data_IF_572951874467
#
_entry.id   IF_572951874467
#
_cell.length_a   1.000
_cell.length_b   1.000
_cell.length_c   1.000
_cell.angle_alpha   90.00
_cell.angle_beta   90.00
_cell.angle_gamma   90.00
#
_symmetry.space_group_name_H-M   'P 1'
#
loop_
_entity.id
_entity.type
_entity.pdbx_description
1 polymer ?
#
# COMPACT_ATOMS: atom_id res chain seq x y z
N UNK A 1 -4.44 20.94 17.54
CA UNK A 1 -4.47 21.17 16.18
C UNK A 1 -5.59 22.53 15.62
N UNK A 2 -5.24 23.02 15.32
CA UNK A 2 -5.92 24.62 14.98
C UNK A 2 -6.95 24.55 13.88
N UNK A 3 -7.91 25.13 13.51
CA UNK A 3 -8.85 24.96 12.19
C UNK A 3 -7.91 25.00 11.11
N UNK A 4 -6.95 26.13 11.10
CA UNK A 4 -6.07 26.27 10.29
C UNK A 4 -5.44 25.26 9.82
N UNK A 5 -4.28 24.69 10.64
CA UNK A 5 -4.05 23.37 10.64
C UNK A 5 -4.46 22.24 9.86
N UNK A 6 -5.91 22.13 10.19
CA UNK A 6 -7.10 21.23 9.26
C UNK A 6 -7.07 21.67 7.75
N UNK A 7 -7.35 22.69 7.44
CA UNK A 7 -7.42 23.43 6.32
C UNK A 7 -6.30 23.18 5.01
N UNK A 8 -5.08 23.55 5.89
CA UNK A 8 -3.71 23.01 5.13
C UNK A 8 -3.55 21.76 4.82
N UNK A 9 -4.26 20.45 5.70
CA UNK A 9 -3.75 19.39 5.50
C UNK A 9 -4.56 18.54 4.21
N UNK A 10 -5.89 19.18 4.79
CA UNK A 10 -6.96 18.76 3.40
C UNK A 10 -6.46 19.81 1.95
N UNK A 11 -6.18 20.91 1.93
CA UNK A 11 -5.39 21.29 1.13
C UNK A 11 -4.41 20.72 0.15
N UNK A 12 -3.69 19.76 0.65
CA UNK A 12 -2.30 18.98 0.50
C UNK A 12 -2.60 17.43 -0.23
N UNK A 13 -3.76 16.91 0.61
CA UNK A 13 -4.04 16.34 0.67
C UNK A 13 -4.82 15.79 -0.63
N UNK A 14 -5.52 16.78 -1.34
CA UNK A 14 -6.13 17.49 -2.70
C UNK A 14 -5.38 17.65 -3.82
N UNK A 15 -4.34 18.14 -3.49
CA UNK A 15 -3.41 18.40 -4.39
C UNK A 15 -2.56 16.86 -4.87
N UNK A 16 -2.00 15.90 -3.47
CA UNK A 16 -1.73 15.05 -3.73
C UNK A 16 -2.90 13.88 -5.05
N UNK A 17 -3.94 14.05 -4.53
CA UNK A 17 -4.92 13.11 -4.85
C UNK A 17 -5.15 13.64 -6.42
N UNK A 18 -4.90 15.17 -7.23
CA UNK A 18 -4.91 15.55 -8.56
C UNK A 18 -3.62 14.96 -9.17
N UNK A 19 -2.62 14.99 -8.60
CA UNK A 19 -1.46 14.76 -9.32
C UNK A 19 -1.51 13.22 -9.78
N UNK A 20 -2.31 12.79 -9.51
CA UNK A 20 -1.99 11.20 -9.67
C UNK A 20 -3.53 10.49 -10.23
N UNK A 21 -4.66 11.52 -10.39
CA UNK A 21 -6.29 11.41 -10.77
C UNK A 21 -5.99 11.79 -12.24
N UNK A 22 -6.74 10.91 -13.21
CA UNK A 22 -6.75 11.19 -14.86
C UNK A 22 -8.01 10.79 -14.98
N UNK A 23 -9.29 10.18 -14.36
CA UNK A 23 -10.67 10.13 -14.79
C UNK A 23 -11.33 10.08 -12.84
N UNK A 24 -12.59 10.57 -13.81
CA UNK A 24 -14.21 10.90 -12.89
C UNK A 24 -14.69 10.22 -13.36
N UNK A 25 -15.42 9.05 -12.48
CA UNK A 25 -16.87 8.60 -12.76
C UNK A 25 -18.08 8.84 -11.85
N UNK A 26 -19.03 8.89 -12.49
CA UNK A 26 -20.65 9.01 -11.67
C UNK A 26 -20.80 7.00 -11.25
N UNK A 27 -20.96 7.13 -10.15
CA UNK A 27 -21.47 5.94 -9.76
C UNK A 27 -23.09 6.17 -9.37
N UNK A 28 -24.22 5.48 -9.44
CA UNK A 28 -25.07 5.48 -8.62
C UNK A 28 -25.57 4.45 -8.47
N UNK A 29 -26.15 4.39 -6.82
CA UNK A 29 -25.69 2.56 -5.73
C UNK A 29 -27.29 3.55 -4.61
N UNK A 30 -28.15 2.60 -4.79
CA UNK A 30 -29.61 2.86 -4.07
C UNK A 30 -29.70 3.86 -4.56
N UNK A 31 -29.97 5.18 -3.21
CA UNK A 31 -30.52 6.31 -3.59
C UNK A 31 -29.80 6.91 -3.84
N UNK A 32 -28.43 7.33 -3.69
CA UNK A 32 -27.30 8.18 -4.01
C UNK A 32 -26.60 8.03 -5.46
N UNK A 33 -25.84 9.05 -5.26
CA UNK A 33 -25.04 9.23 -6.65
C UNK A 33 -23.93 9.86 -6.07
N UNK A 34 -22.65 8.89 -6.23
CA UNK A 34 -21.74 9.23 -6.17
C UNK A 34 -20.49 9.81 -7.25
N UNK A 35 -19.08 10.17 -6.77
CA UNK A 35 -18.22 10.48 -7.93
C UNK A 35 -16.99 10.21 -7.16
N UNK A 36 -16.50 9.43 -8.18
CA UNK A 36 -15.07 8.84 -7.71
C UNK A 36 -14.01 9.69 -8.65
N UNK A 37 -13.00 10.00 -8.24
CA UNK A 37 -11.57 10.22 -8.71
C UNK A 37 -11.08 9.05 -8.84
N UNK A 38 -10.83 8.34 -10.07
CA UNK A 38 -9.59 7.33 -10.58
C UNK A 38 -7.99 7.83 -11.08
N UNK A 39 -7.60 6.23 -11.04
CA UNK A 39 -5.87 6.51 -11.02
C UNK A 39 -5.39 5.56 -12.15
N UNK A 40 -4.78 5.96 -12.92
CA UNK A 40 -3.69 4.47 -13.83
C UNK A 40 -3.26 3.87 -13.36
N UNK A 41 -2.63 4.57 -12.11
CA UNK A 41 -1.64 3.87 -11.00
C UNK A 41 -2.72 2.78 -10.13
N UNK A 42 -3.73 2.96 -9.83
CA UNK A 42 -4.61 2.21 -9.04
C UNK A 42 -5.23 0.87 -10.00
N UNK A 43 -5.99 -0.13 -9.12
CA UNK A 43 -6.72 -1.10 -9.44
C UNK A 43 -8.33 0.07 -10.52
N UNK A 44 -9.25 -0.60 -11.32
CA UNK A 44 -10.23 0.08 -11.68
C UNK A 44 -10.10 1.28 -12.38
N UNK A 45 -8.66 1.56 -13.06
CA UNK A 45 -8.58 2.93 -13.53
C UNK A 45 -9.53 3.27 -14.71
N UNK A 46 -10.54 2.93 -15.42
CA UNK A 46 -11.49 3.29 -16.27
C UNK A 46 -12.66 3.41 -15.84
N UNK A 47 -13.32 2.81 -14.94
CA UNK A 47 -14.29 2.47 -14.31
C UNK A 47 -14.84 1.66 -13.16
N UNK A 48 -15.67 1.92 -12.14
CA UNK A 48 -16.01 0.82 -11.18
C UNK A 48 -16.18 -0.13 -11.89
N UNK A 49 -15.06 -1.06 -11.36
CA UNK A 49 -14.94 -2.20 -11.60
C UNK A 49 -15.98 -3.11 -11.53
N UNK A 50 -16.36 -4.53 -11.97
CA UNK A 50 -17.53 -5.22 -12.40
C UNK A 50 -17.94 -6.36 -11.02
N UNK A 51 -17.00 -6.76 -10.41
CA UNK A 51 -16.85 -7.43 -9.63
C UNK A 51 -17.08 -6.48 -8.05
N UNK A 52 -16.73 -5.58 -7.97
CA UNK A 52 -16.74 -4.42 -7.04
C UNK A 52 -18.70 -4.35 -7.29
N UNK A 53 -19.16 -3.62 -8.58
CA UNK A 53 -20.55 -3.65 -8.67
C UNK A 53 -21.02 -4.99 -8.07
N UNK A 54 -20.58 -6.25 -8.59
CA UNK A 54 -21.71 -7.07 -8.19
C UNK A 54 -21.98 -7.75 -7.03
N UNK A 55 -20.49 -6.92 -6.24
CA UNK A 55 -20.62 -7.55 -4.74
C UNK A 55 -21.67 -5.79 -4.22
N UNK A 56 -21.51 -5.03 -4.26
CA UNK A 56 -22.73 -4.24 -3.91
C UNK A 56 -24.30 -4.38 -4.54
N UNK A 57 -24.33 -5.32 -5.28
CA UNK A 57 -25.61 -5.96 -5.81
C UNK A 57 -25.97 -7.05 -4.65
N UNK A 58 -24.95 -7.36 -4.49
CA UNK A 58 -25.26 -8.65 -3.34
C UNK A 58 -25.61 -8.03 -1.51
N UNK A 59 -24.53 -7.00 -1.64
CA UNK A 59 -24.92 -6.32 -0.81
C UNK A 59 -26.17 -5.98 -0.05
N UNK A 60 -26.36 -4.78 -1.28
CA UNK A 60 -27.96 -4.21 -1.16
C UNK A 60 -29.12 -5.44 -0.92
N UNK A 61 -28.95 -6.26 -1.16
CA UNK A 61 -30.12 -7.57 -1.03
C UNK A 61 -30.28 -7.88 0.19
N UNK A 62 -29.15 -7.70 0.83
CA UNK A 62 -28.59 -8.32 1.84
C UNK A 62 -29.24 -6.90 3.90
N UNK A 63 -29.15 -5.53 2.52
CA UNK A 63 -29.37 -4.66 3.49
C UNK A 63 -31.34 -4.66 3.77
N UNK A 64 -31.77 -5.27 2.60
CA UNK A 64 -33.17 -4.80 2.21
C UNK A 64 -33.89 -5.97 3.09
N UNK A 65 -32.95 -7.34 3.50
CA UNK A 65 -33.62 -8.55 4.14
C UNK A 65 -33.39 -7.78 5.73
N UNK A 66 -32.66 -7.20 6.24
CA UNK A 66 -32.41 -6.24 7.56
C UNK A 66 -33.28 -5.52 7.74
N UNK A 67 -34.01 -5.01 7.00
CA UNK A 67 -35.18 -3.69 6.74
C UNK A 67 -36.42 -4.72 7.24
N UNK A 68 -36.35 -5.63 6.67
CA UNK A 68 -38.19 -6.70 6.55
C UNK A 68 -37.62 -7.11 8.24
N UNK A 69 -36.65 -7.90 8.37
CA UNK A 69 -36.27 -8.64 9.66
C UNK A 69 -35.41 -7.41 10.63
N UNK A 70 -35.81 -7.08 11.26
CA UNK A 70 -34.83 -6.05 12.26
C UNK A 70 -34.52 -7.74 13.32
N UNK A 71 -33.36 -7.85 13.82
CA UNK A 71 -33.03 -8.76 14.87
C UNK A 71 -34.20 -8.31 16.11
N UNK A 72 -34.55 -9.32 16.74
CA UNK A 72 -35.71 -9.28 18.03
C UNK A 72 -35.25 -8.12 18.92
N UNK A 73 -33.91 -8.40 18.99
CA UNK A 73 -33.01 -7.65 20.61
C UNK A 73 -32.88 -6.47 20.49
N UNK A 74 -33.28 -5.92 19.05
CA UNK A 74 -33.15 -4.23 18.50
C UNK A 74 -33.51 -3.01 20.28
N UNK A 75 -32.32 -2.66 20.98
CA UNK A 75 -31.93 -1.49 21.40
C UNK A 75 -32.65 -0.41 20.58
N UNK A 76 -33.72 0.55 21.15
CA UNK A 76 -34.01 1.64 20.17
C UNK A 76 -33.00 2.30 19.51
N UNK A 77 -31.76 2.38 19.80
CA UNK A 77 -30.92 3.05 19.38
C UNK A 77 -29.78 1.97 18.86
N UNK A 78 -29.69 1.00 18.05
CA UNK A 78 -28.80 0.01 17.82
C UNK A 78 -27.35 0.71 17.46
N UNK A 79 -26.37 -0.51 18.10
CA UNK A 79 -24.62 0.14 18.28
C UNK A 79 -24.33 0.54 16.85
N UNK A 80 -23.15 1.26 16.95
CA UNK A 80 -22.66 2.04 15.49
C UNK A 80 -22.18 0.88 14.72
N UNK A 81 -22.47 0.27 13.82
CA UNK A 81 -21.98 -0.42 12.54
C UNK A 81 -20.44 -0.43 12.45
N UNK A 82 -19.65 -1.78 12.50
CA UNK A 82 -18.64 -1.69 12.44
C UNK A 82 -17.94 -2.16 10.58
N UNK A 83 -17.23 -1.54 9.81
CA UNK A 83 -17.11 -2.27 8.22
C UNK A 83 -15.60 -2.14 8.21
N UNK A 84 -14.98 -3.12 7.80
CA UNK A 84 -13.96 -2.98 7.33
C UNK A 84 -14.46 -3.49 5.58
N UNK A 85 -13.28 -2.20 4.65
CA UNK A 85 -13.18 -2.33 3.32
C UNK A 85 -11.86 -2.77 3.12
N UNK A 86 -11.36 -4.00 2.77
CA UNK A 86 -10.08 -4.83 2.98
C UNK A 86 -9.29 -4.47 1.64
N UNK A 87 -8.70 -3.85 1.31
CA UNK A 87 -7.95 -3.91 -0.48
C UNK A 87 -9.27 -2.84 -0.93
N UNK A 88 -8.97 -1.23 -0.26
CA UNK A 88 -9.79 -0.56 -0.19
C UNK A 88 -9.87 0.94 -1.39
N UNK A 89 -8.64 0.49 -2.34
CA UNK A 89 -8.66 0.54 -3.61
C UNK A 89 -9.10 2.35 -3.69
N UNK A 90 -9.62 3.18 -4.26
CA UNK A 90 -10.37 4.18 -4.31
C UNK A 90 -11.61 4.43 -3.06
N UNK A 91 -12.05 3.23 -2.97
CA UNK A 91 -12.87 3.63 -1.66
C UNK A 91 -13.90 3.25 -2.12
N UNK A 92 -14.60 2.46 -3.02
CA UNK A 92 -16.08 2.05 -3.99
C UNK A 92 -16.59 1.70 -2.70
N UNK A 93 -16.18 -0.16 -1.99
CA UNK A 93 -17.39 -0.31 -1.44
C UNK A 93 -17.19 0.15 -0.09
N UNK A 94 -15.79 0.79 0.75
CA UNK A 94 -15.96 1.25 1.58
C UNK A 94 -17.00 2.38 1.90
N UNK A 95 -17.00 3.52 0.46
CA UNK A 95 -17.78 4.51 0.54
C UNK A 95 -19.08 4.50 0.24
N UNK A 96 -19.43 3.83 -0.66
CA UNK A 96 -20.91 2.96 -0.79
C UNK A 96 -21.93 2.08 0.66
N UNK A 97 -20.96 1.93 0.95
CA UNK A 97 -21.41 0.90 2.47
C UNK A 97 -21.79 1.98 3.36
N UNK A 98 -20.92 2.66 3.68
CA UNK A 98 -20.81 4.06 4.56
C UNK A 98 -22.24 4.65 4.13
N UNK A 99 -22.48 5.24 3.40
CA UNK A 99 -23.60 5.80 3.15
C UNK A 99 -24.68 4.87 2.84
N UNK A 100 -25.22 3.90 2.28
CA UNK A 100 -25.72 2.79 2.17
C UNK A 100 -26.40 2.44 4.07
N UNK A 101 -25.27 2.47 4.51
CA UNK A 101 -25.38 2.31 6.48
C UNK A 101 -26.21 3.54 7.16
N UNK A 102 -25.50 4.36 6.84
CA UNK A 102 -25.83 5.76 7.24
C UNK A 102 -27.99 6.23 7.37
N UNK A 103 -27.67 5.91 5.95
CA UNK A 103 -29.65 6.07 5.28
C UNK A 103 -30.16 4.53 5.75
N UNK A 104 -29.97 3.58 6.76
CA UNK A 104 -30.86 2.69 7.18
C UNK A 104 -30.84 2.88 8.81
N UNK A 105 -29.52 3.30 9.39
CA UNK A 105 -29.46 3.13 10.96
C UNK A 105 -29.67 4.43 11.44
N UNK A 106 -30.37 4.67 12.36
CA UNK A 106 -30.41 5.70 13.58
C UNK A 106 -29.33 5.89 14.34
N UNK A 107 -28.53 4.52 13.94
CA UNK A 107 -26.80 5.11 14.27
C UNK A 107 -25.71 5.12 13.56
N UNK A 108 -24.87 5.31 14.47
CA UNK A 108 -23.53 5.84 13.14
C UNK A 108 -22.77 4.54 13.31
N UNK A 109 -22.41 4.90 12.01
CA UNK A 109 -21.20 4.04 11.24
C UNK A 109 -19.95 4.13 11.36
N UNK A 110 -18.92 3.22 10.97
CA UNK A 110 -17.78 3.48 11.36
C UNK A 110 -17.22 2.39 10.05
N UNK A 111 -16.62 3.13 8.93
CA UNK A 111 -15.71 2.31 8.47
C UNK A 111 -14.57 2.52 8.50
N UNK A 112 -13.74 1.53 8.66
CA UNK A 112 -12.00 1.38 8.38
C UNK A 112 -11.91 0.86 7.29
N UNK A 113 -10.73 1.55 6.29
CA UNK A 113 -10.73 1.32 4.73
C UNK A 113 -9.20 0.96 4.70
N UNK A 114 -8.68 -0.56 3.96
CA UNK A 114 -7.01 -0.51 4.46
C UNK A 114 -7.05 -0.85 3.36
N UNK A 115 -5.53 -0.33 2.91
CA UNK A 115 -4.93 -0.86 1.75
C UNK A 115 -3.42 -0.83 1.93
N UNK A 116 -2.28 -1.52 1.45
CA UNK A 116 -1.06 -1.97 1.40
C UNK A 116 -0.35 -0.41 0.54
N UNK A 117 -1.49 0.27 -0.65
CA UNK A 117 -0.81 1.13 -1.26
C UNK A 117 -1.04 2.49 -0.56
N UNK A 118 -0.18 3.61 -0.29
CA UNK A 118 -0.58 4.96 0.35
C UNK A 118 -1.22 4.98 -1.00
N UNK A 119 -1.25 5.44 -2.01
CA UNK A 119 -1.69 6.30 -2.90
C UNK A 119 -3.26 5.63 -3.02
N UNK A 120 -3.85 4.22 -3.05
CA UNK A 120 -4.89 3.87 -2.50
C UNK A 120 -5.71 4.64 -1.38
N UNK A 121 -5.13 4.67 -0.46
CA UNK A 121 -5.65 5.32 1.18
C UNK A 121 -5.95 6.35 0.73
N UNK A 122 -5.00 7.75 -0.06
CA UNK A 122 -5.21 9.25 0.05
C UNK A 122 -6.82 9.17 -1.03
N UNK A 123 -6.49 8.50 -2.28
CA UNK A 123 -7.70 8.26 -3.03
C UNK A 123 -9.26 8.01 -2.41
N UNK A 124 -9.28 7.10 -1.43
CA UNK A 124 -10.54 6.71 -0.65
C UNK A 124 -10.07 7.90 0.36
N UNK A 125 -9.69 8.60 0.97
CA UNK A 125 -10.07 9.91 1.81
C UNK A 125 -10.74 10.62 1.02
N UNK A 126 -10.05 11.21 -0.28
CA UNK A 126 -10.31 12.29 -0.92
C UNK A 126 -12.01 11.49 -1.38
N UNK A 127 -12.37 10.75 -1.91
CA UNK A 127 -13.33 10.33 -2.62
C UNK A 127 -14.56 10.12 -1.02
N UNK A 128 -14.12 9.97 -0.46
CA UNK A 128 -14.89 9.90 0.60
C UNK A 128 -15.53 11.07 1.24
N UNK A 129 -14.45 12.19 1.30
CA UNK A 129 -14.76 13.86 1.54
C UNK A 129 -15.94 14.28 0.97
N UNK A 130 -15.78 13.98 -0.52
CA UNK A 130 -16.36 14.32 -2.02
C UNK A 130 -17.79 14.11 -2.07
N UNK A 131 -18.11 12.49 -1.69
CA UNK A 131 -19.13 12.16 -1.16
C UNK A 131 -19.46 12.61 -0.08
N UNK A 132 -19.46 13.44 1.12
CA UNK A 132 -19.85 13.75 1.88
C UNK A 132 -19.78 12.53 3.29
N UNK A 133 -18.82 11.79 3.11
CA UNK A 133 -18.66 10.63 4.00
C UNK A 133 -17.46 11.33 4.96
N UNK A 134 -17.46 12.05 6.26
CA UNK A 134 -16.23 12.54 7.27
C UNK A 134 -15.59 11.49 7.23
N UNK A 135 -14.28 12.12 8.48
CA UNK A 135 -13.44 11.11 9.11
C UNK A 135 -13.93 10.02 10.34
N UNK A 136 -15.22 11.12 10.65
CA UNK A 136 -15.57 10.28 11.57
C UNK A 136 -16.30 9.18 11.46
N UNK A 137 -16.95 8.73 10.05
CA UNK A 137 -17.30 7.72 9.29
C UNK A 137 -16.68 6.98 8.79
N UNK A 138 -15.63 7.14 7.84
CA UNK A 138 -14.76 6.68 7.15
C UNK A 138 -13.12 6.99 7.21
N UNK A 139 -12.07 6.31 8.43
CA UNK A 139 -10.66 6.33 8.16
C UNK A 139 -10.55 5.41 7.36
N UNK A 140 -9.75 6.23 6.42
CA UNK A 140 -8.46 4.97 5.70
C UNK A 140 -6.67 4.78 6.21
N UNK A 141 -6.48 3.65 6.05
CA UNK A 141 -4.97 3.70 6.64
C UNK A 141 -4.41 2.55 5.58
N UNK A 142 -3.19 2.69 5.50
CA UNK A 142 -2.22 2.27 4.47
C UNK A 142 -1.39 0.99 5.49
N UNK A 143 -2.24 -0.11 5.51
CA UNK A 143 -1.87 -1.24 6.16
C UNK A 143 -2.46 -2.34 5.07
N UNK A 144 -1.79 -3.67 4.97
CA UNK A 144 -2.18 -4.63 4.25
C UNK A 144 -3.38 -5.32 4.92
N UNK A 145 -3.94 -6.14 4.05
CA UNK A 145 -5.39 -7.34 4.38
C UNK A 145 -5.41 -7.65 6.06
N UNK A 146 -6.05 -7.13 6.93
CA UNK A 146 -6.89 -7.69 8.29
C UNK A 146 -5.32 -7.31 9.19
N UNK A 147 -4.91 -6.17 8.74
CA UNK A 147 -3.70 -5.79 9.77
C UNK A 147 -4.76 -4.58 10.85
N UNK A 148 -3.73 -4.67 11.56
CA UNK A 148 -4.40 -3.76 12.80
C UNK A 148 -4.77 -4.48 14.03
N UNK A 149 -5.03 -3.46 15.18
CA UNK A 149 -5.24 -3.85 16.56
C UNK A 149 -5.82 -5.05 16.79
N UNK A 150 -5.50 -5.99 17.64
CA UNK A 150 -5.98 -6.73 18.37
C UNK A 150 -7.03 -6.81 19.03
N UNK A 151 -8.01 -7.70 18.96
CA UNK A 151 -9.60 -7.36 19.38
C UNK A 151 -10.56 -6.54 18.68
N UNK A 152 -10.01 -5.78 17.18
CA UNK A 152 -11.13 -5.42 16.36
C UNK A 152 -12.18 -6.22 15.74
N UNK A 153 -13.34 -6.26 16.36
CA UNK A 153 -14.22 -7.10 15.75
C UNK A 153 -15.59 -6.10 15.15
N UNK A 154 -15.51 -6.62 13.50
CA UNK A 154 -16.11 -6.44 12.65
C UNK A 154 -17.58 -6.78 12.46
N UNK A 155 -18.53 -5.87 11.80
CA UNK A 155 -19.93 -6.33 12.24
C UNK A 155 -20.15 -6.64 10.38
N UNK A 156 -19.30 -6.07 9.56
CA UNK A 156 -18.99 -6.36 7.89
C UNK A 156 -17.66 -6.10 7.99
N UNK A 157 -17.32 -7.22 6.70
CA UNK A 157 -16.10 -7.03 5.80
C UNK A 157 -16.55 -7.31 4.56
N UNK A 158 -15.94 -5.97 3.61
CA UNK A 158 -15.89 -5.94 2.15
C UNK A 158 -14.56 -6.09 1.62
N UNK A 159 -14.80 -7.10 0.49
CA UNK A 159 -13.42 -7.23 -0.24
C UNK A 159 -13.51 -7.43 -1.48
N UNK A 160 -13.01 -6.89 -2.41
CA UNK A 160 -12.62 -7.25 -4.10
C UNK A 160 -11.23 -7.64 -4.38
N UNK A 161 -11.25 -8.91 -3.52
CA UNK A 161 -9.82 -9.52 -3.47
C UNK A 161 -8.88 -9.44 -4.19
N UNK A 162 -7.91 -9.16 -4.25
CA UNK A 162 -6.32 -9.22 -5.22
C UNK A 162 -6.47 -10.81 -5.87
N UNK A 163 -6.42 -11.03 -6.95
CA UNK A 163 -6.28 -12.29 -7.51
C UNK A 163 -4.75 -13.03 -7.37
N UNK A 164 -3.69 -11.61 -7.44
CA UNK A 164 -2.75 -11.77 -7.23
C UNK A 164 -1.71 -11.66 -6.48
N UNK A 165 -3.01 -11.73 -4.94
CA UNK A 165 -2.13 -11.71 -3.47
C UNK A 165 -1.26 -12.95 -3.02
N UNK A 166 -1.44 -14.41 -3.86
CA UNK A 166 -0.70 -15.24 -3.85
C UNK A 166 -1.71 -15.90 -2.82
N UNK A 167 -1.41 -17.86 -3.18
CA UNK A 167 -2.49 -17.96 -2.93
C UNK A 167 -2.82 -18.82 -1.22
N UNK A 168 -1.32 -18.75 -0.72
CA UNK A 168 -0.91 -18.37 0.71
C UNK A 168 -1.68 -17.96 1.54
N UNK A 169 -1.65 -16.50 0.90
CA UNK A 169 -2.45 -15.01 1.53
C UNK A 169 -3.78 -15.33 1.25
N UNK A 170 -4.25 -15.56 0.44
CA UNK A 170 -5.81 -15.64 -0.17
C UNK A 170 -6.23 -16.71 1.03
N UNK A 171 -5.18 -17.65 1.11
CA UNK A 171 -6.32 -18.97 1.98
C UNK A 171 -5.88 -18.42 3.65
N UNK A 172 -5.25 -17.59 4.12
CA UNK A 172 -5.21 -17.33 5.18
C UNK A 172 -6.23 -16.15 5.49
N UNK A 173 -6.48 -14.93 4.37
CA UNK A 173 -7.26 -14.28 4.78
C UNK A 173 -9.13 -14.67 5.08
N UNK A 174 -8.90 -15.52 4.36
CA UNK A 174 -10.75 -16.24 4.34
C UNK A 174 -10.53 -16.72 5.80
N UNK A 175 -9.50 -17.49 6.46
CA UNK A 175 -9.81 -17.68 7.93
C UNK A 175 -9.65 -17.33 8.30
N UNK A 176 -8.60 -15.60 8.36
CA UNK A 176 -8.93 -14.53 9.05
C UNK A 176 -9.58 -13.73 9.53
N UNK A 177 -10.56 -13.30 8.18
CA UNK A 177 -12.02 -12.48 8.26
C UNK A 177 -12.78 -12.80 8.51
N UNK A 178 -12.72 -14.36 8.61
CA UNK A 178 -14.32 -14.95 9.20
C UNK A 178 -13.67 -14.96 10.96
N UNK A 179 -12.37 -15.24 11.52
CA UNK A 179 -12.16 -14.76 13.08
C UNK A 179 -12.06 -13.27 13.92
N UNK A 180 -12.27 -12.43 12.58
CA UNK A 180 -12.49 -10.82 12.86
C UNK A 180 -13.60 -10.50 12.87
N UNK A 181 -14.88 -11.48 12.52
CA UNK A 181 -16.15 -10.98 12.68
C UNK A 181 -16.68 -11.07 13.93
N UNK A 182 -17.53 -10.46 14.50
CA UNK A 182 -18.47 -10.52 15.47
C UNK A 182 -19.71 -11.67 15.68
N UNK A 183 -20.52 -12.32 15.97
CA UNK A 183 -20.86 -13.56 16.32
C UNK A 183 -21.99 -13.29 15.13
N UNK A 184 -22.28 -12.16 14.81
CA UNK A 184 -23.27 -11.94 13.81
C UNK A 184 -22.62 -11.83 12.13
N UNK A 185 -21.50 -11.27 12.39
CA UNK A 185 -20.72 -10.13 11.29
C UNK A 185 -21.09 -11.39 10.01
N UNK A 186 -20.87 -10.67 9.32
CA UNK A 186 -20.72 -11.67 7.53
C UNK A 186 -19.65 -11.15 6.81
N UNK A 187 -18.95 -11.25 5.96
CA UNK A 187 -17.81 -11.03 5.25
C UNK A 187 -18.33 -11.25 3.91
N UNK A 188 -18.34 -10.08 2.82
CA UNK A 188 -18.76 -10.54 1.61
C UNK A 188 -17.81 -9.73 0.44
N UNK A 189 -16.94 -11.50 0.10
CA UNK A 189 -15.97 -11.17 -0.81
C UNK A 189 -16.49 -11.10 -2.39
N UNK A 190 -15.36 -10.67 -3.53
CA UNK A 190 -15.61 -11.35 -4.47
C UNK A 190 -14.28 -11.28 -4.81
N UNK A 191 -14.42 -11.96 -6.08
CA UNK A 191 -13.30 -13.13 -7.01
C UNK A 191 -13.36 -13.02 -8.07
N UNK A 192 -12.45 -13.09 -8.82
CA UNK A 192 -12.14 -13.25 -10.56
C UNK A 192 -12.67 -14.88 -10.65
N UNK A 193 -13.23 -15.22 -11.05
CA UNK A 193 -14.43 -16.18 -11.57
C UNK A 193 -13.27 -18.01 -11.80
N UNK A 194 -11.61 -17.76 -12.47
CA UNK A 194 -10.61 -18.73 -12.13
C UNK A 194 -10.46 -18.89 -10.59
N UNK A 195 -10.72 -18.27 -9.49
CA UNK A 195 -10.61 -18.48 -8.15
C UNK A 195 -11.72 -18.88 -7.39
N UNK A 196 -12.78 -19.41 -8.10
CA UNK A 196 -14.25 -19.61 -7.14
C UNK A 196 -14.08 -20.75 -6.73
N UNK A 197 -13.48 -22.14 -7.37
CA UNK A 197 -13.44 -23.52 -6.84
C UNK A 197 -12.38 -23.13 -5.63
N UNK A 198 -11.21 -22.73 -5.79
CA UNK A 198 -10.11 -22.38 -4.79
C UNK A 198 -11.14 -21.63 -3.42
N UNK A 199 -11.71 -20.57 -3.69
CA UNK A 199 -12.19 -19.88 -2.24
C UNK A 199 -13.14 -20.67 -1.93
N UNK A 200 -14.18 -21.64 -2.58
CA UNK A 200 -14.88 -22.58 -2.12
C UNK A 200 -14.38 -22.92 -1.16
N UNK A 201 -13.17 -23.70 -1.66
CA UNK A 201 -12.83 -25.14 -0.80
C UNK A 201 -12.10 -24.60 0.50
N UNK A 202 -11.56 -23.04 0.09
CA UNK A 202 -11.03 -22.38 1.55
C UNK A 202 -12.36 -22.23 2.58
N UNK A 203 -12.87 -22.00 2.41
CA UNK A 203 -14.30 -21.71 2.81
C UNK A 203 -15.01 -23.25 3.50
N UNK A 204 -15.13 -24.26 3.06
CA UNK A 204 -15.39 -25.41 3.43
C UNK A 204 -14.26 -25.69 4.60
N UNK A 205 -12.93 -25.97 3.78
CA UNK A 205 -11.80 -26.47 4.66
C UNK A 205 -11.78 -25.89 6.18
N UNK A 206 -12.22 -24.87 6.27
CA UNK A 206 -12.12 -24.20 7.42
C UNK A 206 -13.59 -23.92 8.42
N UNK A 207 -14.49 -24.86 7.54
CA UNK A 207 -15.47 -24.88 8.41
C UNK A 207 -16.67 -23.73 8.47
N UNK A 208 -16.42 -23.05 7.89
CA UNK A 208 -17.45 -21.69 7.75
C UNK A 208 -18.26 -21.67 7.19
N UNK A 209 -19.80 -21.01 7.79
CA UNK A 209 -20.77 -20.90 7.01
C UNK A 209 -21.03 -20.58 5.58
N UNK A 210 -21.48 -20.47 4.49
CA UNK A 210 -21.46 -20.21 3.28
C UNK A 210 -23.20 -19.94 3.50
N UNK A 211 -23.28 -18.46 3.30
CA UNK A 211 -24.80 -17.89 3.57
C UNK A 211 -25.44 -17.36 2.10
N UNK A 212 -24.75 -16.92 0.95
CA UNK A 212 -24.71 -16.66 -0.19
C UNK A 212 -23.42 -17.11 -0.77
N UNK A 213 -23.89 -17.47 -2.29
CA UNK A 213 -22.79 -17.37 -3.50
C UNK A 213 -23.30 -16.81 -4.57
N UNK A 214 -23.29 -15.59 -5.23
CA UNK A 214 -23.57 -14.91 -6.39
C UNK A 214 -22.63 -15.66 -7.55
N UNK A 215 -22.83 -15.91 -8.87
CA UNK A 215 -22.31 -16.10 -9.84
C UNK A 215 -22.25 -15.15 -10.88
N UNK A 216 -21.32 -14.19 -11.28
CA UNK A 216 -21.59 -13.75 -12.03
C UNK A 216 -20.74 -14.18 -13.51
N UNK A 217 -20.58 -13.08 -14.80
CA UNK A 217 -20.15 -13.63 -15.58
C UNK A 217 -18.84 -14.14 -15.36
N UNK A 218 -17.95 -12.51 -14.99
CA UNK A 218 -16.08 -13.09 -14.81
C UNK A 218 -15.71 -12.83 -13.44
N UNK A 219 -16.72 -13.01 -12.14
CA UNK A 219 -16.59 -12.68 -11.14
C UNK A 219 -17.67 -13.49 -10.14
N UNK A 220 -17.17 -14.02 -8.84
CA UNK A 220 -18.33 -14.79 -8.04
C UNK A 220 -18.02 -13.98 -6.69
N UNK A 221 -19.40 -13.63 -6.37
CA UNK A 221 -19.81 -13.43 -4.94
C UNK A 221 -19.78 -14.08 -3.64
N UNK A 222 -18.51 -14.34 -2.45
CA UNK A 222 -19.28 -15.32 -1.33
C UNK A 222 -19.73 -14.31 -0.20
N UNK A 223 -20.74 -14.70 0.32
CA UNK A 223 -20.87 -14.44 1.80
C UNK A 223 -20.82 -15.60 2.70
N UNK A 224 -19.98 -15.17 3.81
CA UNK A 224 -19.94 -16.19 4.65
C UNK A 224 -19.61 -15.60 6.09
N UNK A 225 -20.13 -16.32 7.32
CA UNK A 225 -19.44 -15.81 8.32
C UNK A 225 -18.61 -16.59 9.14
N UNK A 226 -18.77 -16.15 10.75
CA UNK A 226 -17.95 -16.81 11.72
C UNK A 226 -18.42 -18.53 11.94
N UNK A 227 -17.85 -19.45 12.70
CA UNK A 227 -17.88 -20.60 12.97
C UNK A 227 -17.64 -20.52 14.50
N UNK A 228 -18.73 -21.20 15.16
CA UNK A 228 -18.19 -21.28 16.59
C UNK A 228 -16.87 -22.29 17.16
N UNK A 229 -16.55 -22.80 15.45
CA UNK A 229 -14.79 -23.46 15.85
C UNK A 229 -14.26 -22.57 15.23
N UNK A 230 -14.56 -21.35 15.33
CA UNK A 230 -13.10 -20.73 14.58
C UNK A 230 -12.41 -19.67 15.51
N UNK A 231 -11.49 -20.41 15.87
CA UNK A 231 -10.36 -19.92 16.62
C UNK A 231 -10.34 -18.15 16.07
N UNK A 232 -10.16 -17.72 17.36
CA UNK A 232 -9.78 -16.08 17.36
C UNK A 232 -8.16 -16.59 16.85
N UNK A 233 -7.68 -15.32 15.54
CA UNK A 233 -6.70 -15.01 15.41
C UNK A 233 -6.03 -13.79 15.69
N UNK A 234 -4.73 -13.81 16.23
CA UNK A 234 -4.29 -12.45 16.30
C UNK A 234 -4.62 -11.58 14.75
N UNK A 235 -4.29 -10.20 14.79
CA UNK A 235 -4.12 -9.39 13.84
C UNK A 235 -2.67 -9.56 13.76
N UNK A 236 -2.74 -9.12 12.17
CA UNK A 236 -1.32 -9.08 11.65
C UNK A 236 -1.29 -7.85 11.85
N UNK A 237 0.73 -7.92 12.68
CA UNK A 237 1.28 -6.45 12.97
C UNK A 237 2.22 -6.80 11.77
N UNK A 238 2.86 -5.41 11.43
CA UNK A 238 3.75 -5.16 10.36
C UNK A 238 4.69 -4.15 11.07
N UNK A 239 5.11 -5.17 12.10
CA UNK A 239 6.43 -4.69 12.81
C UNK A 239 8.13 -5.42 12.06
N UNK A 240 9.20 -5.06 13.20
CA UNK A 240 10.30 -5.79 12.82
C UNK A 240 10.79 -7.41 12.41
N UNK A 241 9.57 -8.40 12.80
CA UNK A 241 9.53 -9.77 12.53
C UNK A 241 8.47 -9.95 11.78
N UNK A 242 7.92 -8.66 11.04
CA UNK A 242 7.42 -9.37 9.48
C UNK A 242 8.90 -9.28 7.79
N UNK A 243 8.56 -10.62 7.56
CA UNK A 243 7.47 -11.56 7.47
C UNK A 243 7.39 -12.73 8.24
N UNK A 244 8.93 -12.77 9.20
CA UNK A 244 8.90 -14.11 9.64
C UNK A 244 8.09 -14.71 10.53
N UNK A 245 7.26 -13.93 11.29
CA UNK A 245 6.35 -14.14 12.09
C UNK A 245 4.78 -14.61 11.60
N UNK A 246 4.78 -14.36 9.73
CA UNK A 246 3.87 -14.60 8.64
C UNK A 246 4.84 -15.13 7.50
N UNK A 247 4.44 -16.07 7.79
CA UNK A 247 5.41 -17.35 6.65
C UNK A 247 4.67 -17.40 5.49
N UNK A 248 3.46 -17.37 5.53
CA UNK A 248 2.37 -16.98 4.31
C UNK A 248 2.87 -16.08 3.37
N UNK A 249 3.27 -14.85 3.52
CA UNK A 249 3.68 -13.88 2.77
C UNK A 249 4.59 -13.94 2.35
N UNK A 250 5.91 -15.06 2.81
CA UNK A 250 6.77 -15.28 2.02
C UNK A 250 6.87 -16.39 1.16
N UNK A 251 7.46 -16.12 -0.25
CA UNK A 251 7.68 -16.85 -1.63
C UNK A 251 8.67 -17.23 -1.31
N UNK A 252 10.29 -16.71 -1.51
CA UNK A 252 11.28 -17.36 -1.50
C UNK A 252 12.63 -17.02 -0.75
N UNK A 253 13.47 -17.34 -0.54
CA UNK A 253 14.45 -17.32 0.43
C UNK A 253 15.84 -17.56 -0.34
N UNK A 254 16.36 -16.37 -0.92
CA UNK A 254 17.69 -16.42 -1.95
C UNK A 254 18.71 -15.33 -1.39
N UNK A 255 19.70 -15.64 -1.73
CA UNK A 255 20.99 -14.74 -1.80
C UNK A 255 21.18 -14.55 -3.47
N UNK A 256 21.29 -13.39 -3.38
CA UNK A 256 21.12 -12.05 -5.16
C UNK A 256 22.85 -11.63 -4.70
N UNK A 257 23.22 -11.46 -5.97
CA UNK A 257 24.29 -10.75 -6.51
C UNK A 257 24.15 -9.64 -7.34
N UNK A 258 24.78 -8.30 -7.43
CA UNK A 258 24.53 -7.36 -8.03
C UNK A 258 26.49 -6.60 -7.74
N UNK A 259 26.69 -6.49 -9.00
CA UNK A 259 28.14 -6.34 -9.32
C UNK A 259 29.31 -6.86 -8.44
N UNK A 260 29.16 -7.98 -8.56
CA UNK A 260 30.06 -8.59 -7.08
C UNK A 260 30.08 -8.82 -6.14
N UNK A 261 28.72 -7.90 -5.18
CA UNK A 261 28.16 -7.88 -4.07
C UNK A 261 27.20 -8.98 -4.08
N UNK A 262 27.20 -9.71 -3.00
CA UNK A 262 26.23 -10.98 -2.58
C UNK A 262 25.29 -10.17 -1.12
N UNK A 263 24.14 -10.37 -1.15
CA UNK A 263 23.16 -10.18 0.24
C UNK A 263 21.92 -11.07 -0.23
N UNK A 264 21.44 -11.39 1.03
CA UNK A 264 20.12 -11.78 1.09
C UNK A 264 18.51 -11.27 1.34
N UNK A 265 17.79 -11.84 0.59
CA UNK A 265 16.15 -11.14 0.80
C UNK A 265 15.20 -12.32 0.74
N UNK A 266 14.28 -12.63 1.41
CA UNK A 266 13.56 -12.66 1.56
C UNK A 266 12.22 -12.22 0.92
N UNK A 267 12.11 -13.00 -0.66
CA UNK A 267 11.27 -12.42 -1.14
C UNK A 267 9.60 -12.09 -1.01
N UNK A 268 8.53 -11.53 -0.93
CA UNK A 268 7.16 -11.53 -0.58
C UNK A 268 6.26 -11.83 -1.23
N UNK A 269 5.05 -11.97 -0.89
CA UNK A 269 3.41 -11.74 -2.06
C UNK A 269 3.24 -10.32 -2.02
N UNK A 270 2.93 -9.92 -2.97
CA UNK A 270 2.24 -8.79 -3.21
C UNK A 270 3.55 -7.92 -3.37
N UNK A 271 4.72 -7.95 -3.11
CA UNK A 271 5.62 -6.92 -3.73
C UNK A 271 5.66 -6.71 -5.25
N UNK A 272 5.68 -5.74 -5.24
CA UNK A 272 6.24 -5.66 -6.67
C UNK A 272 7.80 -5.87 -6.95
N UNK A 273 8.61 -6.17 -8.04
CA UNK A 273 9.80 -6.43 -8.03
C UNK A 273 9.93 -8.40 -8.20
N UNK A 274 8.50 -8.66 -7.85
CA UNK A 274 8.77 -10.49 -7.86
C UNK A 274 10.29 -10.90 -7.37
N UNK A 275 10.48 -11.97 -7.65
CA UNK A 275 11.85 -12.60 -7.10
C UNK A 275 13.60 -11.89 -7.44
N UNK A 276 13.72 -10.74 -8.06
CA UNK A 276 14.33 -10.55 -8.80
C UNK A 276 14.45 -9.04 -8.79
N UNK A 277 15.87 -8.56 -9.00
CA UNK A 277 15.90 -7.04 -8.70
C UNK A 277 15.85 -6.56 -10.54
N UNK A 278 15.15 -5.42 -10.19
CA UNK A 278 14.63 -4.64 -11.18
C UNK A 278 15.52 -4.22 -12.17
N UNK A 279 15.82 -3.52 -13.53
CA UNK A 279 16.60 -3.39 -14.68
C UNK A 279 16.96 -1.95 -13.59
N UNK A 280 16.59 -1.04 -13.45
CA UNK A 280 16.57 0.11 -13.02
C UNK A 280 17.57 0.07 -11.59
N UNK A 281 17.44 -0.63 -10.58
CA UNK A 281 17.89 -1.03 -9.61
C UNK A 281 19.45 -1.67 -9.67
N UNK A 282 19.53 -2.58 -10.93
CA UNK A 282 20.78 -2.94 -11.49
C UNK A 282 21.36 -2.41 -12.22
N UNK A 283 20.46 -1.30 -12.86
CA UNK A 283 21.94 0.15 -13.71
C UNK A 283 22.29 0.50 -12.13
N UNK A 284 21.70 1.51 -11.45
CA UNK A 284 21.51 2.10 -10.12
C UNK A 284 23.05 1.48 -9.50
N UNK A 285 22.93 0.22 -9.26
CA UNK A 285 24.12 -0.48 -8.81
C UNK A 285 25.37 -0.61 -9.33
N UNK A 286 25.56 -0.70 -10.72
CA UNK A 286 26.84 -0.73 -11.32
C UNK A 286 27.13 0.95 -11.18
N UNK A 287 26.22 1.42 -11.47
CA UNK A 287 27.09 3.18 -11.33
C UNK A 287 26.85 3.43 -10.18
N UNK A 288 26.71 3.06 -9.27
CA UNK A 288 27.18 3.64 -7.63
C UNK A 288 28.35 3.00 -7.15
N UNK A 289 29.38 1.68 -8.18
CA UNK A 289 30.35 0.75 -7.95
C UNK A 289 31.46 1.48 -8.82
N UNK A 290 30.68 2.20 -9.89
CA UNK A 290 31.70 2.87 -10.94
C UNK A 290 31.85 4.25 -10.93
N UNK A 291 31.49 5.08 -10.40
CA UNK A 291 31.05 6.41 -9.45
C UNK A 291 31.88 6.09 -8.27
N UNK A 292 32.10 5.31 -7.34
CA UNK A 292 33.03 5.35 -6.02
C UNK A 292 32.73 6.29 -5.36
N UNK A 293 31.53 6.75 -5.14
CA UNK A 293 31.12 8.21 -4.86
C UNK A 293 30.57 8.03 -3.17
N UNK A 294 30.13 6.67 -2.98
CA UNK A 294 28.93 6.95 -1.63
C UNK A 294 29.82 6.31 -0.40
N UNK A 295 30.06 7.11 0.55
CA UNK A 295 30.28 6.44 1.82
C UNK A 295 29.70 5.81 3.17
N UNK A 296 29.93 4.93 3.78
CA UNK A 296 29.80 3.98 5.15
C UNK A 296 28.97 4.83 6.18
N UNK A 297 29.36 6.38 6.31
CA UNK A 297 28.60 7.16 7.52
C UNK A 297 27.58 8.49 6.72
N UNK A 298 27.16 8.14 5.51
CA UNK A 298 26.36 8.52 4.76
C UNK A 298 24.68 8.75 5.39
N UNK A 299 23.75 9.69 5.48
CA UNK A 299 22.33 9.35 5.81
C UNK A 299 22.02 9.27 4.78
N UNK A 300 20.99 7.90 4.33
CA UNK A 300 20.56 7.61 3.28
C UNK A 300 19.30 7.30 3.02
N UNK A 301 18.84 8.10 2.03
CA UNK A 301 16.95 7.96 1.62
C UNK A 301 17.01 7.03 0.59
N UNK A 302 16.02 6.38 0.05
CA UNK A 302 15.96 5.51 -0.78
C UNK A 302 13.99 5.37 -1.36
N UNK A 303 13.78 5.76 -1.85
CA UNK A 303 11.84 5.59 -2.77
C UNK A 303 12.32 4.98 -3.70
N UNK A 304 11.08 4.33 -3.47
CA UNK A 304 10.47 3.49 -4.65
C UNK A 304 11.04 2.74 -5.28
N UNK A 305 11.92 1.78 -4.33
CA UNK A 305 12.99 0.55 -4.95
C UNK A 305 11.91 -0.97 -4.81
N UNK A 306 11.10 -0.88 -4.05
CA UNK A 306 10.02 -2.26 -3.76
C UNK A 306 10.77 -2.61 -2.39
N UNK A 307 11.04 -4.05 -2.54
CA UNK A 307 11.52 -4.75 -1.14
C UNK A 307 12.17 -5.23 -0.49
N UNK A 308 13.49 -4.15 -1.29
CA UNK A 308 14.63 -3.70 -0.63
C UNK A 308 15.97 -3.96 -1.11
N UNK A 309 15.64 -4.66 -2.45
CA UNK A 309 17.32 -5.13 -3.33
C UNK A 309 18.09 -4.05 -2.99
N UNK A 310 17.84 -3.15 -3.32
CA UNK A 310 19.01 -2.00 -3.52
C UNK A 310 19.55 -1.58 -2.53
N UNK A 311 18.52 -1.20 -1.38
CA UNK A 311 19.05 -1.15 0.11
C UNK A 311 19.95 -2.47 0.77
N UNK A 312 19.56 -3.71 0.83
CA UNK A 312 19.88 -4.35 0.92
C UNK A 312 21.63 -4.79 0.35
N UNK A 313 21.85 -4.43 -0.77
CA UNK A 313 22.88 -4.89 -1.82
C UNK A 313 23.41 -3.01 -1.54
N UNK A 314 22.93 -2.30 -1.28
CA UNK A 314 23.78 -0.96 -0.73
C UNK A 314 24.67 -1.09 0.54
N UNK A 315 23.98 -1.76 1.71
CA UNK A 315 24.41 -1.58 3.13
C UNK A 315 25.11 -2.92 3.05
N UNK A 316 25.28 -4.17 2.46
CA UNK A 316 26.67 -4.83 2.06
C UNK A 316 27.65 -4.34 1.02
N UNK A 317 27.40 -3.41 0.22
CA UNK A 317 28.24 -2.69 -0.53
C UNK A 317 29.20 -1.31 0.22
N UNK A 318 28.53 -0.60 1.44
CA UNK A 318 28.56 0.22 2.24
C UNK A 318 30.03 -0.80 3.33
N UNK A 319 29.46 -1.65 3.63
CA UNK A 319 30.02 -2.21 5.05
C UNK A 319 28.73 -1.62 6.22
N UNK A 320 28.07 -1.06 5.95
CA UNK A 320 27.25 -0.61 7.33
C UNK A 320 26.33 1.00 6.09
N UNK A 321 26.33 1.64 7.22
CA UNK A 321 25.75 3.00 6.67
C UNK A 321 25.14 3.88 7.68
N UNK A 322 25.07 5.19 7.50
CA UNK A 322 24.16 6.15 8.60
C UNK A 322 22.96 5.75 8.74
N UNK A 323 21.87 6.78 9.03
CA UNK A 323 20.96 6.60 9.10
C UNK A 323 20.20 6.15 7.90
N UNK A 324 18.71 5.39 7.60
CA UNK A 324 18.32 4.89 6.52
C UNK A 324 16.94 5.22 6.65
N UNK A 325 16.55 5.74 5.85
CA UNK A 325 15.29 5.77 5.43
C UNK A 325 14.56 5.38 3.87
N UNK A 326 13.77 4.90 4.33
CA UNK A 326 13.03 3.62 2.83
C UNK A 326 11.38 4.42 3.11
N UNK A 327 11.18 4.83 1.43
CA UNK A 327 9.98 5.12 1.33
C UNK A 327 9.63 4.79 -0.07
N UNK A 328 8.23 4.82 -0.44
CA UNK A 328 7.33 4.20 -1.70
C UNK A 328 6.22 3.87 -1.26
N UNK A 329 5.12 3.57 -2.19
CA UNK A 329 3.80 3.22 -2.16
C UNK A 329 3.28 1.95 -0.88
N UNK A 330 3.63 1.27 -1.43
CA UNK A 330 3.77 -0.09 -0.70
C UNK A 330 4.53 -0.73 0.57
N UNK A 331 3.45 -0.47 1.78
CA UNK A 331 4.12 -0.51 3.05
C UNK A 331 4.28 -1.65 2.90
N UNK A 332 3.56 -3.40 2.76
CA UNK A 332 3.75 -4.40 2.49
C UNK A 332 5.71 -4.79 2.57
N UNK A 333 5.94 -3.87 1.31
CA UNK A 333 7.29 -4.09 0.61
C UNK A 333 7.63 -3.02 1.69
N UNK A 334 7.76 -2.29 2.32
CA UNK A 334 8.37 -1.59 3.04
C UNK A 334 9.17 -1.73 4.11
N UNK A 335 8.11 -2.54 5.14
CA UNK A 335 8.30 -3.10 5.96
C UNK A 335 9.29 -4.88 6.22
N UNK A 336 8.54 -5.24 5.21
CA UNK A 336 9.92 -6.21 4.77
C UNK A 336 11.35 -6.09 4.40
N UNK A 337 11.33 -5.22 3.55
CA UNK A 337 12.56 -4.20 2.84
C UNK A 337 13.37 -3.92 4.78
N UNK A 338 12.62 -3.44 5.31
CA UNK A 338 13.38 -2.68 6.53
C UNK A 338 13.72 -3.82 7.34
N UNK A 339 12.88 -4.76 7.79
CA UNK A 339 13.16 -6.07 8.51
C UNK A 339 14.72 -6.66 8.33
N UNK A 340 14.64 -6.55 6.97
CA UNK A 340 15.80 -7.44 5.94
C UNK A 340 16.69 -6.37 6.29
N UNK A 341 16.95 -5.12 6.09
CA UNK A 341 17.80 -4.00 6.64
C UNK A 341 18.75 -4.20 7.70
N UNK A 342 17.07 -3.91 8.85
CA UNK A 342 18.02 -4.63 9.98
C UNK A 342 18.96 -5.28 10.56
N UNK A 343 18.37 -6.38 10.18
CA UNK A 343 19.26 -7.96 10.22
C UNK A 343 20.63 -7.50 9.57
N UNK A 344 20.16 -7.02 8.36
CA UNK A 344 21.94 -7.12 7.46
C UNK A 344 22.93 -5.92 8.30
N UNK A 345 21.85 -5.24 8.93
CA UNK A 345 23.03 -4.29 9.20
C UNK A 345 23.58 -4.70 10.49
N UNK A 346 22.97 -5.31 11.49
CA UNK A 346 23.32 -6.25 12.53
C UNK A 346 23.86 -6.86 12.65
N UNK A 347 24.38 -8.05 11.43
CA UNK A 347 24.97 -9.04 11.62
C UNK A 347 26.16 -8.15 11.05
N UNK A 348 26.64 -7.02 10.68
CA UNK A 348 27.66 -6.51 10.13
C UNK A 348 28.60 -5.35 11.31
N UNK A 349 27.60 -5.05 11.80
CA UNK A 349 27.49 -4.03 13.46
C UNK A 349 27.12 -4.20 14.26
N UNK A 350 27.49 -5.43 15.03
CA UNK A 350 26.34 -5.97 16.35
C UNK A 350 25.93 -4.96 17.34
N UNK A 351 27.16 -4.11 17.67
CA UNK A 351 26.98 -3.12 19.12
C UNK A 351 26.32 -1.78 18.50
N UNK A 352 26.23 -1.78 16.97
CA UNK A 352 25.20 -0.52 16.80
C UNK A 352 23.81 -0.72 16.34
N UNK A 353 23.02 0.17 16.78
CA UNK A 353 21.80 0.06 16.32
C UNK A 353 21.27 1.14 15.25
N UNK A 354 21.82 1.16 14.04
CA UNK A 354 21.68 2.06 13.00
C UNK A 354 19.52 2.13 12.51
N UNK A 355 19.48 3.28 13.17
CA UNK A 355 18.38 3.62 12.46
C UNK A 355 17.52 3.13 11.50
N UNK A 356 16.48 2.35 11.03
CA UNK A 356 16.17 2.81 10.06
C UNK A 356 14.08 2.74 10.15
N UNK A 357 14.03 4.07 8.93
CA UNK A 357 12.60 4.35 8.76
C UNK A 357 11.83 3.69 7.69
N UNK A 358 10.62 4.00 8.14
CA UNK A 358 9.79 3.78 6.49
C UNK A 358 8.93 5.03 6.45
N UNK A 359 8.52 5.49 5.10
CA UNK A 359 7.58 6.17 4.82
C UNK A 359 6.52 5.60 3.79
N UNK A 360 5.36 5.25 3.88
CA UNK A 360 4.38 5.23 2.95
C UNK A 360 4.32 6.32 2.19
N UNK A 361 4.39 6.41 1.08
CA UNK A 361 4.43 7.71 0.22
C UNK A 361 4.70 7.38 -1.44
N UNK A 362 3.78 8.25 -2.09
CA UNK A 362 3.73 7.82 -3.74
C UNK A 362 4.43 9.15 -4.36
N UNK A 363 4.77 9.67 -3.64
CA UNK A 363 5.61 11.18 -4.52
C UNK A 363 6.40 12.01 -2.83
N UNK A 364 7.49 11.83 -3.46
CA UNK A 364 8.67 12.79 -2.50
C UNK A 364 7.88 14.38 -2.12
N UNK A 365 7.99 14.54 -3.38
CA UNK A 365 7.36 16.28 -2.67
C UNK A 365 6.42 16.65 -1.82
N UNK A 366 5.25 15.83 -2.24
CA UNK A 366 3.81 15.93 -1.87
C UNK A 366 4.66 16.08 0.32
N UNK A 367 5.44 14.40 -0.12
CA UNK A 367 5.24 14.30 1.84
C UNK A 367 6.56 14.73 1.87
N UNK A 368 7.57 15.62 1.55
CA UNK A 368 8.54 16.10 2.14
C UNK A 368 8.53 16.20 3.45
N UNK A 369 7.81 16.80 4.28
CA UNK A 369 7.47 17.11 5.67
C UNK A 369 7.44 16.01 6.52
N UNK A 370 7.49 14.63 5.59
CA UNK A 370 7.35 13.50 6.60
C UNK A 370 8.72 13.18 6.68
N UNK A 371 9.38 13.34 5.64
CA UNK A 371 10.95 13.36 6.08
C UNK A 371 11.57 13.72 6.97
N UNK A 372 11.67 13.25 8.45
CA UNK A 372 12.20 14.26 9.37
C UNK A 372 13.33 14.19 9.99
N UNK A 373 14.03 13.62 8.93
CA UNK A 373 15.53 13.33 9.24
C UNK A 373 16.18 14.08 8.09
N UNK A 374 15.27 14.54 7.11
CA UNK A 374 15.61 15.29 5.88
C UNK A 374 16.87 16.34 6.48
N UNK A 375 18.08 16.85 5.63
CA UNK A 375 18.62 16.55 4.42
C UNK A 375 18.99 15.56 4.52
N UNK A 376 19.27 14.31 3.40
CA UNK A 376 20.29 13.49 3.69
C UNK A 376 21.16 13.43 2.59
N UNK A 377 22.86 12.62 2.81
CA UNK A 377 23.62 12.82 2.23
C UNK A 377 24.08 12.12 1.07
N UNK A 378 22.88 11.15 0.74
CA UNK A 378 22.51 9.95 -0.20
C UNK A 378 21.31 9.82 -0.33
N UNK A 379 20.81 10.60 -1.80
CA UNK A 379 18.72 10.22 -1.75
C UNK A 379 18.84 9.21 -3.02
N UNK A 380 18.56 8.13 -3.31
CA UNK A 380 18.42 7.11 -4.24
C UNK A 380 16.81 7.51 -4.59
N UNK A 381 16.64 7.78 -6.05
CA UNK A 381 15.26 7.56 -6.51
C UNK A 381 14.70 6.58 -7.33
N UNK A 382 13.82 5.57 -7.49
CA UNK A 382 13.32 4.67 -8.09
C UNK A 382 12.07 5.51 -8.75
N UNK A 383 11.90 5.52 -9.90
CA UNK A 383 10.65 5.71 -10.39
C UNK A 383 9.30 4.64 -10.79
N UNK A 384 8.59 5.30 -9.61
CA UNK A 384 7.51 4.05 -9.48
C UNK A 384 6.03 4.35 -10.36
N UNK A 385 5.74 5.79 -10.93
CA UNK A 385 4.43 6.57 -11.14
C UNK A 385 5.06 7.44 -12.62
N UNK A 386 3.86 7.69 -13.09
CA UNK A 386 3.93 8.75 -13.87
C UNK A 386 3.90 9.93 -13.62
N UNK A 387 5.02 10.61 -12.39
CA UNK A 387 5.03 12.00 -12.25
C UNK A 387 6.07 12.81 -13.19
N UNK A 388 5.62 13.92 -13.20
CA UNK A 388 5.93 15.45 -13.76
C UNK A 388 7.47 15.31 -12.70
N UNK A 389 8.63 15.41 -13.95
CA UNK A 389 9.80 15.24 -13.47
C UNK A 389 10.12 16.33 -12.86
N UNK A 390 9.57 17.99 -13.12
CA UNK A 390 10.08 19.24 -11.99
C UNK A 390 9.38 18.48 -10.83
N UNK A 391 8.23 18.02 -10.39
CA UNK A 391 7.75 17.64 -9.15
C UNK A 391 8.79 16.84 -8.84
N UNK A 392 9.18 16.20 -9.27
CA UNK A 392 9.94 15.08 -8.60
C UNK A 392 11.53 15.42 -8.17
N UNK A 393 11.95 16.35 -8.89
CA UNK A 393 13.30 17.22 -8.62
C UNK A 393 12.86 18.09 -7.52
N UNK A 394 11.70 18.71 -7.51
CA UNK A 394 11.45 19.48 -6.30
C UNK A 394 11.59 18.67 -4.69
N UNK A 395 11.22 17.62 -4.80
CA UNK A 395 11.22 16.43 -3.69
C UNK A 395 13.26 16.22 -3.45
N UNK A 396 12.80 15.79 -4.52
CA UNK A 396 14.33 15.46 -4.38
C UNK A 396 15.19 16.47 -3.70
N UNK A 397 15.21 17.84 -4.56
CA UNK A 397 16.29 18.97 -3.79
C UNK A 397 15.99 19.68 -2.59
N UNK A 398 14.63 19.40 -1.90
CA UNK A 398 14.33 19.40 -0.39
C UNK A 398 15.16 18.94 0.58
N UNK A 399 14.95 17.43 0.39
CA UNK A 399 15.47 16.19 1.18
C UNK A 399 17.28 15.73 0.96
N UNK A 400 17.58 16.49 -0.04
CA UNK A 400 18.85 16.13 -0.52
C UNK A 400 20.07 17.68 0.32
N UNK A 401 21.38 16.81 0.88
CA UNK A 401 21.96 17.91 1.70
C UNK A 401 22.97 18.85 0.47
N UNK A 402 23.08 20.05 0.82
CA UNK A 402 23.94 20.27 -0.40
C UNK A 402 25.46 19.70 -0.74
N UNK A 403 25.68 19.16 -1.90
CA UNK A 403 26.93 18.64 -1.45
C UNK A 403 26.65 16.66 -1.91
N UNK A 404 25.17 16.36 -1.63
CA UNK A 404 25.15 15.34 -1.33
C UNK A 404 25.06 14.82 -2.68
N UNK A 405 24.80 13.16 -2.56
CA UNK A 405 24.38 12.71 -4.02
C UNK A 405 23.53 12.46 -4.22
N UNK A 406 22.87 12.14 -4.90
CA UNK A 406 21.45 11.96 -6.31
C UNK A 406 21.78 10.61 -6.47
N UNK A 407 21.19 9.24 -6.73
CA UNK A 407 20.95 8.07 -7.53
C UNK A 407 19.94 8.05 -8.29
N UNK A 408 19.95 8.06 -9.42
CA UNK A 408 18.17 7.43 -9.89
C UNK A 408 18.36 6.10 -10.89
N UNK A 409 17.66 5.58 -10.79
CA UNK A 409 17.12 4.19 -11.79
C UNK A 409 15.59 4.52 -12.22
N UNK A 410 15.48 4.13 -13.87
CA UNK A 410 14.01 4.39 -14.88
C UNK A 410 14.62 3.66 -15.75
N UNK A 411 13.44 3.69 -17.14
CA UNK A 411 13.85 3.50 -18.06
C UNK A 411 14.74 4.52 -19.03
N UNK A 412 15.22 4.06 -19.82
CA UNK A 412 16.20 5.22 -20.91
C UNK A 412 15.47 6.20 -21.07
N UNK A 413 14.13 6.04 -21.27
CA UNK A 413 13.13 6.83 -22.52
C UNK A 413 12.99 8.01 -20.98
N UNK A 414 12.36 7.27 -19.95
CA UNK A 414 12.02 8.53 -18.94
C UNK A 414 13.50 9.37 -18.10
N UNK A 415 14.36 8.54 -18.00
CA UNK A 415 15.92 9.46 -17.78
C UNK A 415 16.30 10.14 -18.61
N UNK A 416 16.00 10.35 -20.11
CA UNK A 416 16.10 11.25 -20.73
C UNK A 416 15.12 12.59 -20.80
N UNK A 417 13.98 12.24 -20.24
CA UNK A 417 12.91 13.24 -19.70
C UNK A 417 13.24 13.82 -18.43
N UNK A 418 13.93 12.91 -17.37
CA UNK A 418 13.91 13.33 -16.13
C UNK A 418 15.44 14.20 -16.04
N UNK A 419 16.22 13.74 -17.18
CA UNK A 419 17.75 14.59 -16.91
C UNK A 419 17.16 16.03 -18.07
N UNK A 420 16.64 15.98 -18.52
CA UNK A 420 16.53 17.22 -19.12
C UNK A 420 15.56 18.59 -18.30
N UNK A 421 14.87 18.24 -17.40
CA UNK A 421 14.03 18.81 -16.42
C UNK A 421 15.11 19.62 -15.48
N UNK A 422 15.87 18.60 -15.37
CA UNK A 422 17.57 18.71 -14.25
C UNK A 422 17.29 20.28 -13.52
N UNK A 423 17.23 20.86 -12.59
CA UNK A 423 17.32 22.34 -11.89
C UNK A 423 18.87 22.49 -11.96
N UNK A 424 19.48 23.66 -12.19
CA UNK A 424 20.36 24.08 -12.08
C UNK A 424 21.58 23.84 -10.55
N UNK A 425 20.60 24.00 -9.72
CA UNK A 425 21.50 23.40 -8.54
C UNK A 425 21.94 21.65 -8.08
N UNK A 426 21.26 20.71 -9.24
CA UNK A 426 22.00 19.33 -9.31
C UNK A 426 22.99 19.13 -10.78
N UNK A 427 24.14 19.39 -10.47
CA UNK A 427 25.26 18.62 -11.48
C UNK A 427 25.36 17.17 -11.60
N UNK A 428 25.05 17.21 -13.09
CA UNK A 428 25.01 15.55 -13.49
C UNK A 428 26.53 15.16 -13.24
N UNK A 429 27.13 14.14 -12.65
CA UNK A 429 28.13 13.20 -12.54
C UNK A 429 28.74 11.99 -13.39
N UNK A 430 27.68 11.61 -13.28
CA UNK A 430 27.79 10.05 -14.29
C UNK A 430 26.48 9.59 -14.54
N UNK A 431 26.86 8.41 -15.62
CA UNK A 431 25.68 7.80 -15.83
C UNK A 431 25.91 6.52 -16.45
N UNK A 432 24.72 5.25 -16.40
CA UNK A 432 25.15 3.75 -16.76
C UNK A 432 23.60 3.71 -17.48
N UNK A 433 23.67 2.82 -18.60
CA UNK A 433 22.83 2.20 -19.20
C UNK A 433 23.54 0.52 -19.12
N UNK A 434 22.22 0.00 -19.08
CA UNK A 434 21.75 -1.51 -18.60
C UNK A 434 20.50 -1.82 -19.16
N UNK A 435 20.52 -2.44 -20.64
CA UNK A 435 19.08 -3.03 -21.08
C UNK A 435 17.94 -2.58 -20.65
N UNK A 436 17.69 -1.39 -21.39
CA UNK A 436 16.84 -0.40 -21.79
C UNK A 436 16.39 0.49 -20.74
N UNK A 437 17.28 0.34 -19.50
CA UNK A 437 17.23 1.02 -18.00
C UNK A 437 18.50 2.21 -18.16
N UNK A 438 18.75 3.13 -17.60
CA UNK A 438 19.61 3.83 -17.19
C UNK A 438 19.27 4.42 -15.66
N UNK A 439 20.67 4.53 -15.36
CA UNK A 439 20.70 4.81 -13.78
C UNK A 439 21.61 6.24 -13.93
N UNK A 440 22.06 7.57 -13.44
CA UNK A 440 21.96 8.47 -13.35
C UNK A 440 22.22 9.16 -11.88
N UNK A 441 23.78 9.90 -11.75
CA UNK A 441 24.28 10.24 -10.94
C UNK A 441 24.48 11.50 -10.82
N UNK A 442 23.92 12.60 -9.82
CA UNK A 442 23.98 13.70 -9.94
C UNK A 442 24.26 14.57 -8.07
N UNK A 443 24.93 15.46 -7.98
CA UNK A 443 25.92 16.23 -6.74
C UNK A 443 24.54 17.28 -6.58
N UNK A 444 24.61 17.63 -5.50
CA UNK A 444 23.57 19.04 -5.55
C UNK A 444 24.75 20.46 -5.29
N UNK A 445 24.15 21.27 -5.73
CA UNK A 445 25.52 22.22 -5.59
C UNK A 445 25.67 22.25 -3.77
N UNK A 446 26.74 22.71 -3.53
CA UNK A 446 27.65 23.31 -1.95
C UNK A 446 26.70 24.24 -2.19
N UNK A 447 26.32 25.03 -0.46
CA UNK A 447 26.13 25.92 -0.29
C UNK A 447 26.52 27.28 -0.54
#
# INVERSE_FOLDING_TARGET
MTKNDHGKICEKASEYVKAFANREVSFKYLKRSYIFSLSVELFSSADIDSGSRLLLKVFSSFLDDRRRFPPENSSPMPPALSVLDAGCGVGVLGICAAGALQDLAGGGVFVRAQDRDSLACRFTEYNARRNGIGAESLLAQTEPLLSGEANCEWDIILTNIPAKAGKSVLKDFVRRSAAALKKDGRVFMVAVKPLSDFFRSCITAAALPLFHEENGKDYTVFVYGKSEQTAKSSPIIFDDNFPSDYPFYTRNKNTYEMEGISYSLNTIEGAPDFDNPGGAVLAAAKLAVKANLLKKEDDITIHGEGQGHFALWLAAYLGGGGRWTLSGRNVLALTSAKAALKEALLEKAPHEQTPVTIIPAADIFINSDMFAHAPFDLTAFFLQTALEANRVWQGITQITKPGGIVITGMTSTEAERFDRKKPPSMRRLADCKRKGFRALMYQAAKA
#
